data_IF_111935731811
#
_entry.id   IF_111935731811
#
_cell.length_a   1.000
_cell.length_b   1.000
_cell.length_c   1.000
_cell.angle_alpha   90.00
_cell.angle_beta   90.00
_cell.angle_gamma   90.00
#
_symmetry.space_group_name_H-M   'P 1'
#
loop_
_entity.id
_entity.type
_entity.pdbx_description
1 polymer ?
#
# COMPACT_ATOMS: atom_id res chain seq x y z
N UNK A 1 -26.10 30.13 48.46
CA UNK A 1 -26.13 29.21 49.46
C UNK A 1 -26.32 28.18 48.54
N UNK A 2 -25.41 27.08 47.89
CA UNK A 2 -25.13 25.84 48.45
C UNK A 2 -26.20 24.82 48.16
N UNK A 3 -25.67 23.84 47.25
CA UNK A 3 -25.18 22.71 46.66
C UNK A 3 -25.62 21.32 47.10
N UNK A 4 -25.45 20.43 46.84
CA UNK A 4 -25.62 19.16 47.43
C UNK A 4 -27.29 18.36 47.26
N UNK A 5 -27.09 17.30 46.51
CA UNK A 5 -26.02 16.21 46.81
C UNK A 5 -26.34 14.96 45.11
N UNK A 6 -25.85 14.59 44.05
CA UNK A 6 -24.69 13.42 44.28
C UNK A 6 -25.55 12.32 44.24
N UNK A 7 -25.52 11.88 42.91
CA UNK A 7 -24.71 10.81 42.32
C UNK A 7 -24.07 9.81 41.34
N UNK A 8 -23.35 9.27 41.14
CA UNK A 8 -22.28 8.51 39.99
C UNK A 8 -23.13 7.14 39.41
N UNK A 9 -22.98 7.49 37.94
CA UNK A 9 -22.77 5.86 37.35
C UNK A 9 -22.34 6.32 35.90
N UNK A 10 -21.18 6.07 35.47
CA UNK A 10 -20.19 4.86 35.51
C UNK A 10 -20.95 4.14 34.20
N UNK A 11 -20.11 3.90 33.05
CA UNK A 11 -20.38 3.05 31.83
C UNK A 11 -20.81 3.85 30.37
N UNK A 12 -20.34 3.78 29.48
CA UNK A 12 -19.26 2.57 28.67
C UNK A 12 -19.38 3.78 27.13
N UNK A 13 -18.03 3.82 26.46
CA UNK A 13 -17.79 2.81 25.28
C UNK A 13 -18.62 3.37 24.15
N UNK A 14 -17.29 2.84 23.27
CA UNK A 14 -17.84 3.12 21.97
C UNK A 14 -18.99 3.88 21.07
N UNK A 15 -17.90 5.03 20.52
CA UNK A 15 -18.85 5.84 19.47
C UNK A 15 -17.51 6.59 18.63
N UNK A 16 -16.66 5.66 17.92
CA UNK A 16 -15.92 4.92 16.97
C UNK A 16 -16.82 4.57 15.88
N UNK A 17 -18.21 5.59 15.98
CA UNK A 17 -19.22 4.69 15.06
C UNK A 17 -18.65 5.10 13.26
N UNK A 18 -18.13 3.91 12.63
CA UNK A 18 -17.72 4.23 11.34
C UNK A 18 -18.51 5.50 10.86
N UNK A 19 -17.63 5.86 10.17
CA UNK A 19 -17.78 6.81 8.51
C UNK A 19 -17.95 6.06 7.72
N UNK A 20 -18.61 5.09 7.28
CA UNK A 20 -19.27 4.72 6.02
C UNK A 20 -19.68 5.72 4.89
N UNK A 21 -18.38 6.11 4.30
CA UNK A 21 -18.29 7.05 2.83
C UNK A 21 -19.88 5.50 2.52
N UNK A 22 -20.82 6.55 1.61
CA UNK A 22 -21.95 5.91 0.88
C UNK A 22 -21.29 5.37 -0.62
N UNK A 23 -20.53 5.21 -0.70
CA UNK A 23 -20.14 4.33 -1.86
C UNK A 23 -20.68 2.81 -1.88
N UNK A 24 -21.81 2.69 -2.43
CA UNK A 24 -22.86 1.72 -2.37
C UNK A 24 -21.85 0.42 -3.23
N UNK A 25 -21.69 -0.91 -2.51
CA UNK A 25 -20.59 -1.83 -3.07
C UNK A 25 -21.94 -2.66 -3.87
N UNK A 26 -21.38 -3.06 -5.31
CA UNK A 26 -21.96 -3.69 -6.37
C UNK A 26 -20.99 -4.94 -6.41
N UNK A 27 -22.19 -6.30 -6.94
CA UNK A 27 -21.31 -7.42 -7.03
C UNK A 27 -20.64 -7.48 -8.65
N UNK A 28 -19.35 -7.66 -8.44
CA UNK A 28 -18.81 -7.49 -10.02
C UNK A 28 -18.42 -8.67 -10.52
N UNK A 29 -18.26 -9.47 -11.27
CA UNK A 29 -17.84 -10.63 -11.92
C UNK A 29 -16.37 -10.75 -11.64
N UNK A 30 -16.00 -11.92 -11.21
CA UNK A 30 -14.61 -11.91 -11.08
C UNK A 30 -13.46 -11.83 -12.16
N UNK A 31 -14.35 -12.27 -13.37
CA UNK A 31 -13.45 -12.57 -14.43
C UNK A 31 -13.27 -11.45 -15.39
N UNK A 32 -14.19 -10.50 -14.88
CA UNK A 32 -14.01 -9.22 -15.54
C UNK A 32 -12.93 -8.00 -15.28
N UNK A 33 -12.45 -8.83 -13.85
CA UNK A 33 -11.24 -7.99 -13.32
C UNK A 33 -9.94 -8.30 -13.55
N UNK A 34 -9.53 -7.70 -13.72
CA UNK A 34 -7.93 -7.51 -13.98
C UNK A 34 -6.97 -7.03 -13.10
N UNK A 35 -5.90 -7.83 -12.54
CA UNK A 35 -4.84 -6.90 -11.47
C UNK A 35 -4.11 -6.09 -12.29
N UNK A 36 -3.84 -5.24 -10.85
CA UNK A 36 -3.17 -3.56 -11.41
C UNK A 36 -1.65 -3.96 -11.81
N UNK A 37 -1.55 -3.33 -13.11
CA UNK A 37 -0.66 -3.22 -13.68
C UNK A 37 0.81 -2.90 -12.95
N UNK A 38 2.11 -4.39 -13.18
CA UNK A 38 3.13 -3.74 -12.90
C UNK A 38 2.84 -3.51 -10.55
N UNK A 39 1.83 -3.91 -9.98
CA UNK A 39 1.48 -4.53 -8.99
C UNK A 39 2.66 -4.53 -7.67
N UNK A 40 3.25 -3.77 -6.92
CA UNK A 40 4.86 -3.93 -6.40
C UNK A 40 4.15 -5.22 -5.06
N UNK A 41 3.33 -5.21 -4.65
CA UNK A 41 3.28 -6.40 -3.38
C UNK A 41 2.21 -7.86 -3.62
N UNK A 42 3.17 -8.75 -3.21
CA UNK A 42 2.98 -10.12 -4.02
C UNK A 42 1.48 -10.00 -3.06
N UNK A 43 0.90 -11.39 -3.91
CA UNK A 43 -0.14 -12.42 -2.66
C UNK A 43 0.86 -13.34 -2.31
N UNK A 44 0.88 -13.14 -1.15
CA UNK A 44 1.78 -14.82 0.10
C UNK A 44 0.23 -15.45 0.07
N UNK A 45 0.37 -16.95 -0.60
CA UNK A 45 -0.20 -17.80 0.15
C UNK A 45 0.55 -18.82 1.22
N UNK A 46 0.12 -18.30 2.27
CA UNK A 46 0.71 -18.26 3.92
C UNK A 46 -0.66 -19.12 4.39
N UNK A 47 -0.61 -19.63 5.45
CA UNK A 47 -1.55 -20.20 6.53
C UNK A 47 -2.84 -19.43 6.78
N UNK A 48 -2.25 -18.05 6.68
CA UNK A 48 -3.45 -17.16 7.50
C UNK A 48 -4.50 -16.44 5.75
N UNK A 49 -3.48 -17.27 4.71
CA UNK A 49 -4.37 -17.05 3.05
C UNK A 49 -5.78 -18.15 3.23
N UNK A 50 -5.24 -19.60 3.56
CA UNK A 50 -5.95 -20.44 3.80
C UNK A 50 -7.61 -20.15 4.85
N UNK A 51 -6.82 -19.74 6.14
CA UNK A 51 -7.98 -19.20 6.99
C UNK A 51 -9.14 -18.50 6.20
N UNK A 52 -8.75 -17.61 5.15
CA UNK A 52 -9.26 -16.40 4.70
C UNK A 52 -10.51 -16.81 3.66
N UNK A 53 -9.53 -18.15 3.04
CA UNK A 53 -10.48 -19.08 2.32
C UNK A 53 -11.69 -19.69 2.80
N UNK A 54 -11.28 -20.23 3.71
CA UNK A 54 -12.33 -20.95 4.38
C UNK A 54 -13.48 -20.10 5.07
N UNK A 55 -12.90 -18.92 5.42
CA UNK A 55 -13.78 -17.77 5.89
C UNK A 55 -14.75 -17.26 4.57
N UNK A 56 -14.14 -16.66 3.87
CA UNK A 56 -14.50 -16.73 2.12
C UNK A 56 -15.84 -17.61 1.84
N UNK A 57 -15.51 -18.82 1.92
CA UNK A 57 -16.07 -20.27 1.66
C UNK A 57 -17.32 -19.72 2.59
N UNK A 58 -17.37 -20.00 3.45
CA UNK A 58 -18.38 -19.91 4.62
C UNK A 58 -19.30 -18.55 4.66
N UNK A 59 -18.99 -17.38 4.51
CA UNK A 59 -19.60 -15.73 4.64
C UNK A 59 -19.34 -15.16 3.42
N UNK A 60 -19.07 -15.12 2.37
CA UNK A 60 -18.65 -14.71 1.10
C UNK A 60 -17.39 -13.40 1.71
N UNK A 61 -17.68 -12.60 0.53
CA UNK A 61 -16.60 -11.59 1.23
C UNK A 61 -17.68 -10.32 1.62
N UNK A 62 -16.93 -10.11 3.18
CA UNK A 62 -17.47 -8.86 3.80
C UNK A 62 -17.36 -7.78 3.52
N UNK A 63 -16.12 -7.54 3.04
CA UNK A 63 -15.33 -6.13 2.73
C UNK A 63 -15.22 -6.07 1.63
N UNK A 64 -16.08 -5.09 0.62
CA UNK A 64 -15.94 -4.60 -0.39
C UNK A 64 -13.89 -4.37 -0.95
N UNK A 65 -13.78 -5.21 -1.80
CA UNK A 65 -12.75 -4.64 -2.78
C UNK A 65 -12.99 -3.21 -3.60
N UNK A 66 -11.74 -2.78 -3.66
CA UNK A 66 -11.79 -1.24 -4.78
C UNK A 66 -11.28 -1.50 -5.95
N UNK A 67 -11.78 -0.74 -7.22
CA UNK A 67 -12.07 -1.16 -8.58
C UNK A 67 -11.75 -0.01 -8.96
N UNK A 68 -11.34 0.46 -9.86
CA UNK A 68 -11.49 1.84 -10.88
C UNK A 68 -11.68 1.10 -12.43
N UNK A 69 -12.65 1.81 -13.12
CA UNK A 69 -13.00 1.82 -14.80
C UNK A 69 -11.12 2.46 -15.60
N UNK A 70 -11.19 1.15 -16.21
CA UNK A 70 -9.59 1.79 -17.00
C UNK A 70 -10.27 2.65 -18.18
N UNK A 71 -9.34 3.08 -19.01
CA UNK A 71 -9.57 3.51 -20.50
C UNK A 71 -10.07 2.50 -21.64
N UNK A 72 -10.39 1.24 -21.11
CA UNK A 72 -10.71 0.13 -22.27
C UNK A 72 -12.23 0.06 -21.73
N UNK A 73 -12.68 0.45 -20.59
CA UNK A 73 -13.84 0.30 -20.00
C UNK A 73 -13.74 -1.35 -18.91
N UNK A 74 -12.41 -1.61 -18.84
CA UNK A 74 -12.31 -2.68 -18.16
C UNK A 74 -12.38 -2.36 -16.59
N UNK A 75 -12.79 -3.42 -15.77
CA UNK A 75 -12.08 -3.30 -14.28
C UNK A 75 -10.76 -3.37 -13.91
N UNK A 76 -10.32 -2.53 -13.03
CA UNK A 76 -8.97 -2.87 -12.70
C UNK A 76 -8.84 -2.73 -11.16
N UNK A 77 -8.06 -3.93 -10.39
CA UNK A 77 -8.09 -4.04 -8.60
C UNK A 77 -7.19 -2.83 -8.68
N UNK A 78 -7.35 -1.89 -7.94
CA UNK A 78 -6.98 -0.98 -6.61
C UNK A 78 -6.46 -1.52 -5.19
N UNK A 79 -7.07 -2.27 -4.95
CA UNK A 79 -7.00 -2.70 -3.55
C UNK A 79 -8.17 -4.24 -3.06
N UNK A 80 -7.83 -4.73 -2.53
CA UNK A 80 -8.61 -6.19 -2.23
C UNK A 80 -7.66 -7.27 -2.75
N UNK A 81 -6.52 -7.46 -3.44
CA UNK A 81 -5.59 -8.71 -4.21
C UNK A 81 -5.90 -9.91 -3.58
N UNK A 82 -5.60 -9.91 -1.85
CA UNK A 82 -6.10 -11.39 -1.23
C UNK A 82 -7.40 -11.72 -1.44
N UNK A 83 -8.25 -11.38 -1.24
CA UNK A 83 -9.70 -11.32 -0.81
C UNK A 83 -10.49 -11.87 -2.46
N UNK A 84 -9.79 -11.15 -2.97
CA UNK A 84 -10.15 -11.39 -4.97
C UNK A 84 -9.90 -12.78 -5.03
N UNK A 85 -8.12 -12.88 -4.60
CA UNK A 85 -8.03 -14.55 -4.60
C UNK A 85 -8.28 -15.44 -3.85
N UNK A 86 -8.90 -14.98 -2.53
CA UNK A 86 -9.55 -15.81 -1.74
C UNK A 86 -11.01 -16.09 -2.34
N UNK A 87 -11.51 -15.34 -2.85
CA UNK A 87 -12.96 -15.50 -3.42
C UNK A 87 -12.81 -16.23 -4.91
N UNK A 88 -11.69 -16.63 -5.20
CA UNK A 88 -11.41 -17.53 -6.95
C UNK A 88 -11.04 -18.68 -6.23
N UNK A 89 -10.17 -18.97 -5.10
CA UNK A 89 -10.18 -20.16 -4.79
C UNK A 89 -11.36 -20.72 -3.87
N UNK A 90 -12.03 -19.77 -3.59
CA UNK A 90 -13.74 -20.13 -3.00
C UNK A 90 -14.77 -20.56 -3.69
N UNK A 91 -14.12 -20.52 -5.23
CA UNK A 91 -15.25 -21.26 -6.22
C UNK A 91 -16.07 -19.83 -6.45
N UNK A 92 -15.99 -18.36 -5.84
CA UNK A 92 -16.98 -17.79 -5.87
C UNK A 92 -17.26 -17.09 -7.83
N UNK A 93 -18.10 -16.68 -8.16
CA UNK A 93 -18.42 -16.41 -9.53
C UNK A 93 -18.03 -14.73 -9.12
N UNK A 94 -19.07 -13.55 -8.03
CA UNK A 94 -18.95 -12.20 -8.12
C UNK A 94 -18.25 -12.03 -7.01
N UNK A 95 -17.58 -10.97 -6.51
CA UNK A 95 -17.13 -10.46 -5.77
C UNK A 95 -17.76 -8.64 -5.19
N UNK A 96 -18.26 -8.35 -4.19
CA UNK A 96 -18.71 -7.24 -3.78
C UNK A 96 -17.44 -6.24 -4.10
N UNK A 97 -17.84 -5.19 -4.66
CA UNK A 97 -16.57 -3.75 -5.30
C UNK A 97 -17.59 -2.56 -4.88
N UNK A 98 -16.29 -1.71 -4.52
CA UNK A 98 -16.70 -0.21 -4.64
C UNK A 98 -16.42 0.43 -6.08
N UNK A 99 -16.28 0.68 -7.06
CA UNK A 99 -15.75 1.08 -8.28
C UNK A 99 -16.23 2.69 -8.35
N UNK A 100 -14.47 3.15 -8.86
CA UNK A 100 -13.99 4.27 -8.66
C UNK A 100 -13.26 5.32 -9.85
N UNK A 101 -13.62 5.93 -10.43
CA UNK A 101 -13.27 6.88 -11.14
C UNK A 101 -12.11 8.08 -10.97
N UNK A 102 -11.12 6.70 -11.58
CA UNK A 102 -9.84 7.28 -10.96
C UNK A 102 -8.45 7.63 -12.49
N UNK A 103 -7.68 8.76 -12.56
CA UNK A 103 -7.02 8.52 -13.37
C UNK A 103 -5.97 8.13 -13.03
N UNK A 104 -5.07 7.18 -13.80
CA UNK A 104 -4.27 6.62 -14.00
C UNK A 104 -2.79 7.18 -12.80
N UNK A 105 -2.40 8.25 -12.19
CA UNK A 105 -1.73 8.62 -11.68
C UNK A 105 -2.52 8.64 -9.83
N UNK A 106 -3.71 8.91 -9.72
CA UNK A 106 -4.70 8.25 -8.07
C UNK A 106 -4.78 7.24 -8.48
N UNK A 107 -5.11 6.16 -9.17
CA UNK A 107 -4.99 4.94 -9.11
C UNK A 107 -3.58 4.16 -8.74
N UNK A 108 -2.60 4.50 -9.50
CA UNK A 108 -0.94 4.37 -8.57
C UNK A 108 -0.88 4.94 -7.06
N UNK A 109 -1.57 5.81 -6.79
CA UNK A 109 -1.40 6.69 -5.68
C UNK A 109 -2.00 6.06 -4.24
N UNK A 110 -3.41 5.37 -4.57
CA UNK A 110 -4.66 4.72 -3.88
C UNK A 110 -3.93 3.60 -3.56
N UNK A 111 -3.43 3.10 -4.77
CA UNK A 111 -3.10 1.68 -4.56
C UNK A 111 -2.09 1.19 -3.54
N UNK A 112 -1.29 2.06 -3.60
CA UNK A 112 0.14 2.51 -2.89
C UNK A 112 0.11 3.20 -0.91
N UNK A 113 -0.93 3.90 -1.16
CA UNK A 113 -1.31 4.15 0.28
C UNK A 113 -2.51 3.09 1.05
N UNK A 114 -2.87 2.19 0.25
CA UNK A 114 -3.33 1.17 1.12
C UNK A 114 -2.77 0.14 1.16
N UNK A 115 -1.55 -0.01 0.90
CA UNK A 115 -0.66 -1.05 1.12
C UNK A 115 0.81 -0.51 2.12
N UNK A 116 0.99 0.97 1.63
CA UNK A 116 2.43 0.93 2.19
C UNK A 116 2.30 1.48 3.81
N UNK A 117 1.07 1.31 4.81
CA UNK A 117 1.10 0.91 6.14
C UNK A 117 0.81 -0.48 6.72
N UNK A 118 1.13 -1.04 5.54
CA UNK A 118 1.54 -2.69 6.57
C UNK A 118 2.65 -3.02 7.17
N UNK A 119 2.56 -3.44 8.34
CA UNK A 119 3.53 -3.32 9.07
C UNK A 119 4.99 -4.67 8.77
N UNK A 120 4.67 -5.53 7.52
CA UNK A 120 5.65 -6.28 7.23
C UNK A 120 5.57 -5.96 5.53
N UNK A 121 6.25 -5.43 5.02
CA UNK A 121 6.60 -4.97 3.69
C UNK A 121 7.98 -5.20 3.38
N UNK A 122 8.55 -5.46 2.51
CA UNK A 122 9.42 -6.20 2.03
C UNK A 122 10.29 -4.63 1.37
N UNK A 123 11.81 -5.04 1.74
CA UNK A 123 12.00 -3.91 0.95
C UNK A 123 12.33 -3.57 -0.50
N UNK A 124 12.13 -4.82 -1.22
CA UNK A 124 11.93 -4.63 -2.64
C UNK A 124 10.32 -3.69 -3.26
N UNK A 125 9.17 -4.46 -2.36
CA UNK A 125 7.82 -3.52 -2.62
C UNK A 125 8.26 -2.58 -1.88
N UNK A 126 8.70 -2.28 -0.75
CA UNK A 126 9.04 -0.26 -0.11
C UNK A 126 9.29 0.58 -1.97
N UNK A 127 10.44 -0.10 -2.26
CA UNK A 127 11.44 0.60 -3.36
C UNK A 127 10.48 0.80 -4.49
N UNK A 128 9.84 -0.23 -4.95
CA UNK A 128 8.71 -0.17 -6.30
C UNK A 128 7.78 0.68 -5.93
N UNK A 129 6.86 0.43 -4.63
CA UNK A 129 5.78 1.62 -4.46
C UNK A 129 6.41 2.84 -4.37
N UNK A 130 7.03 3.29 -3.58
CA UNK A 130 7.89 4.54 -3.47
C UNK A 130 7.74 5.35 -4.74
N UNK A 131 8.82 4.53 -5.51
CA UNK A 131 9.15 5.02 -7.25
C UNK A 131 7.55 5.40 -7.67
N UNK A 132 6.69 4.31 -8.08
CA UNK A 132 5.80 4.52 -9.00
C UNK A 132 4.71 5.63 -7.94
N UNK A 133 4.65 5.61 -6.60
CA UNK A 133 4.15 7.19 -6.30
C UNK A 133 4.67 7.94 -6.39
N UNK A 134 5.87 8.15 -6.21
CA UNK A 134 6.72 9.05 -6.70
C UNK A 134 6.50 9.73 -8.03
N UNK A 135 7.07 9.00 -8.88
CA UNK A 135 6.58 9.50 -10.45
C UNK A 135 4.74 9.67 -11.14
N UNK A 136 3.84 9.25 -10.12
CA UNK A 136 2.55 9.82 -10.19
C UNK A 136 2.67 10.84 -9.79
N UNK A 137 2.88 11.25 -8.60
CA UNK A 137 3.20 12.00 -7.89
C UNK A 137 3.94 13.84 -9.12
N UNK A 138 4.81 13.29 -9.24
CA UNK A 138 5.65 14.14 -10.24
C UNK A 138 4.60 14.63 -11.13
N UNK A 139 4.40 13.10 -12.14
CA UNK A 139 3.25 14.12 -13.45
C UNK A 139 2.55 14.77 -13.10
N UNK A 140 1.08 14.41 -12.17
CA UNK A 140 0.64 15.46 -11.57
C UNK A 140 0.93 16.80 -11.41
N UNK A 141 2.48 17.08 -10.52
CA UNK A 141 3.00 18.16 -10.25
C UNK A 141 3.07 19.01 -11.86
N UNK A 142 3.67 18.36 -12.80
CA UNK A 142 3.86 18.76 -13.90
C UNK A 142 5.41 19.45 -14.13
N UNK A 143 5.69 19.88 -15.22
CA UNK A 143 7.04 20.14 -15.30
C UNK A 143 7.61 21.51 -14.60
N UNK A 144 8.15 21.69 -13.36
CA UNK A 144 9.02 22.47 -12.97
C UNK A 144 9.38 23.91 -13.45
N UNK A 145 8.25 24.89 -12.82
CA UNK A 145 8.07 25.97 -13.79
C UNK A 145 9.60 26.98 -13.39
N UNK A 146 10.19 26.51 -12.56
CA UNK A 146 11.61 26.77 -12.50
C UNK A 146 12.80 26.22 -12.44
N UNK A 147 13.46 26.03 -13.89
CA UNK A 147 14.70 24.87 -13.72
C UNK A 147 15.88 26.02 -12.64
N UNK A 148 15.59 25.23 -11.70
CA UNK A 148 16.76 25.54 -10.57
C UNK A 148 18.23 24.23 -11.69
N UNK A 149 19.11 25.52 -11.27
CA UNK A 149 20.48 24.49 -12.01
C UNK A 149 20.62 23.10 -11.25
N UNK A 150 20.94 22.01 -11.48
CA UNK A 150 21.76 20.85 -10.89
C UNK A 150 22.51 21.37 -9.51
N UNK A 151 23.33 22.60 -9.24
CA UNK A 151 23.61 22.90 -8.05
C UNK A 151 22.70 23.90 -7.32
N UNK A 152 21.72 24.40 -7.30
CA UNK A 152 20.72 25.49 -6.88
C UNK A 152 19.71 24.29 -6.11
N UNK A 153 20.50 24.68 -4.45
CA UNK A 153 19.59 24.38 -3.14
C UNK A 153 18.79 25.23 -3.00
N UNK A 154 17.63 25.73 -3.80
CA UNK A 154 17.09 26.62 -3.88
C UNK A 154 15.74 25.81 -2.93
N UNK A 155 16.18 26.24 -1.68
CA UNK A 155 14.90 25.53 -0.66
C UNK A 155 13.72 26.35 -0.20
N UNK A 156 12.68 26.58 -2.05
CA UNK A 156 11.97 27.16 -1.96
C UNK A 156 10.86 26.32 -2.41
N UNK A 157 10.67 25.34 -1.97
CA UNK A 157 9.70 24.76 -2.28
C UNK A 157 9.57 23.06 -1.59
N UNK A 158 8.42 22.30 -1.39
CA UNK A 158 8.82 21.23 -1.03
C UNK A 158 8.43 20.23 -1.63
N UNK A 159 9.80 19.29 -2.32
CA UNK A 159 9.72 18.21 -3.14
C UNK A 159 8.36 17.43 -3.33
N UNK A 160 7.67 16.60 -4.83
CA UNK A 160 7.25 15.42 -4.24
C UNK A 160 7.51 14.17 -3.51
N UNK A 161 9.32 14.37 -3.37
CA UNK A 161 9.81 13.34 -2.12
C UNK A 161 10.04 13.31 -1.36
N UNK A 162 9.62 14.95 -0.61
CA UNK A 162 9.39 15.10 1.35
C UNK A 162 7.98 14.93 1.62
N UNK A 163 7.24 15.51 0.45
CA UNK A 163 5.78 14.80 0.68
C UNK A 163 5.55 14.03 0.98
N UNK A 164 5.77 13.10 -0.33
CA UNK A 164 6.09 11.36 0.76
C UNK A 164 6.37 10.92 1.39
N UNK A 165 8.30 11.25 1.87
CA UNK A 165 8.46 10.93 2.80
C UNK A 165 7.99 11.33 3.93
N UNK A 166 7.03 12.51 3.88
CA UNK A 166 6.21 12.98 5.49
C UNK A 166 5.10 11.84 5.54
N UNK A 167 4.70 11.47 4.32
CA UNK A 167 3.38 10.89 4.24
C UNK A 167 3.68 8.99 4.61
N UNK A 168 4.55 8.71 4.57
CA UNK A 168 4.83 7.33 5.42
C UNK A 168 6.16 7.34 6.75
N UNK A 169 6.00 8.71 6.81
CA UNK A 169 6.93 8.78 8.41
C UNK A 169 8.33 8.04 8.26
N UNK A 170 8.61 8.46 7.25
CA UNK A 170 10.30 8.15 6.61
C UNK A 170 11.29 9.32 6.62
N UNK A 171 12.77 9.43 6.23
CA UNK A 171 13.21 10.72 5.68
C UNK A 171 13.24 10.48 4.36
N UNK A 172 13.02 11.77 3.71
CA UNK A 172 13.38 11.75 2.07
C UNK A 172 14.51 10.97 2.36
N UNK A 173 16.00 10.75 2.50
CA UNK A 173 17.44 10.06 2.42
C UNK A 173 16.85 8.95 2.36
N UNK A 174 16.23 8.14 3.19
CA UNK A 174 15.86 6.68 3.39
C UNK A 174 14.94 6.45 2.21
N UNK A 175 13.77 7.03 1.96
CA UNK A 175 12.92 7.02 0.49
C UNK A 175 13.77 6.62 -0.70
N UNK A 176 14.86 7.88 -0.67
CA UNK A 176 15.74 7.84 -1.75
C UNK A 176 16.47 6.24 -2.14
N UNK A 177 16.95 6.11 -0.56
CA UNK A 177 18.04 4.79 -0.43
C UNK A 177 17.19 3.82 -1.02
N UNK A 178 15.26 3.54 -0.80
CA UNK A 178 14.69 2.50 -1.46
C UNK A 178 14.26 2.36 -2.83
N UNK A 179 14.13 3.65 -3.30
CA UNK A 179 13.99 3.73 -5.01
C UNK A 179 15.42 3.76 -5.55
N UNK A 180 16.28 3.84 -5.21
CA UNK A 180 17.69 3.04 -5.88
C UNK A 180 17.58 1.85 -5.61
N UNK A 181 16.68 0.80 -5.08
CA UNK A 181 16.91 -0.74 -5.27
C UNK A 181 15.82 -1.01 -6.34
N UNK A 182 15.31 0.09 -6.82
CA UNK A 182 14.65 -0.17 -7.94
C UNK A 182 15.78 -0.50 -9.09
N UNK A 183 16.65 -0.21 -9.20
CA UNK A 183 18.08 -0.42 -10.19
C UNK A 183 18.45 -1.81 -9.95
N UNK A 184 18.74 -2.45 -8.89
CA UNK A 184 19.61 -3.67 -8.53
C UNK A 184 19.32 -4.86 -10.03
N UNK A 185 19.97 -5.35 -10.02
CA UNK A 185 19.68 -6.99 -10.52
C UNK A 185 18.42 -7.58 -9.85
N UNK A 186 18.05 -8.18 -10.10
CA UNK A 186 17.01 -9.26 -9.86
C UNK A 186 17.57 -9.91 -8.34
N UNK A 187 18.63 -10.77 -8.96
CA UNK A 187 19.50 -11.51 -7.80
C UNK A 187 19.94 -11.38 -6.63
N UNK A 188 20.20 -9.57 -6.64
CA UNK A 188 20.45 -8.52 -5.44
C UNK A 188 19.67 -8.29 -4.40
N UNK A 189 18.16 -7.95 -5.64
CA UNK A 189 17.49 -7.48 -5.16
C UNK A 189 16.70 -8.78 -3.65
N UNK A 190 16.35 -9.72 -4.30
CA UNK A 190 16.37 -11.25 -3.86
C UNK A 190 16.87 -11.51 -2.41
N UNK A 191 18.25 -11.17 -2.85
CA UNK A 191 19.13 -10.89 -1.43
C UNK A 191 18.59 -9.81 -0.34
N UNK A 192 18.73 -8.96 -0.65
CA UNK A 192 17.49 -7.46 -0.17
C UNK A 192 16.62 -8.46 0.84
N UNK A 193 15.85 -8.79 0.58
CA UNK A 193 14.43 -9.50 0.74
C UNK A 193 14.36 -10.22 1.90
N UNK A 194 15.51 -11.27 1.16
CA UNK A 194 15.93 -12.97 2.01
C UNK A 194 16.19 -12.15 3.12
N UNK A 195 16.94 -11.01 3.56
CA UNK A 195 17.34 -10.38 4.54
C UNK A 195 18.98 -11.11 4.91
N UNK A 196 19.36 -12.03 3.48
CA UNK A 196 21.02 -12.33 3.50
C UNK A 196 21.88 -11.34 3.56
N UNK A 197 21.69 -9.99 3.00
CA UNK A 197 22.85 -9.15 3.23
C UNK A 197 23.17 -8.66 4.32
N UNK A 198 22.36 -8.55 5.01
CA UNK A 198 22.29 -8.15 6.49
C UNK A 198 22.76 -9.26 7.41
N UNK A 199 23.00 -10.79 7.01
CA UNK A 199 23.31 -11.78 7.90
C UNK A 199 24.98 -11.88 7.28
N UNK A 200 25.34 -11.77 6.01
CA UNK A 200 26.44 -11.68 5.44
C UNK A 200 27.54 -10.78 6.01
N UNK A 201 27.01 -9.37 6.50
CA UNK A 201 27.76 -8.30 6.73
C UNK A 201 27.88 -8.82 8.60
N UNK A 202 27.03 -8.98 9.52
CA UNK A 202 27.16 -9.93 10.40
C UNK A 202 28.10 -11.16 10.37
N UNK A 203 28.20 -12.24 9.26
CA UNK A 203 29.06 -13.34 9.27
C UNK A 203 30.19 -12.71 9.09
N UNK A 204 31.02 -11.70 8.43
CA UNK A 204 32.28 -10.58 7.86
C UNK A 204 32.81 -10.65 8.94
N UNK A 205 31.78 -9.39 10.36
CA UNK A 205 31.79 -8.70 11.27
C UNK A 205 32.68 -9.68 12.30
N UNK A 206 32.37 -10.76 12.08
CA UNK A 206 31.71 -11.72 13.31
C UNK A 206 33.20 -12.68 13.06
N UNK A 207 33.67 -12.78 12.19
CA UNK A 207 34.74 -13.44 11.96
C UNK A 207 36.04 -12.18 11.92
N UNK A 208 36.39 -11.21 11.78
CA UNK A 208 37.27 -10.10 12.15
C UNK A 208 37.16 -10.13 13.80
N UNK A 209 36.48 -10.30 14.72
CA UNK A 209 36.37 -10.47 15.80
C UNK A 209 37.47 -11.85 16.91
N UNK A 210 37.53 -12.79 16.14
CA UNK A 210 38.37 -14.20 15.72
C UNK A 210 39.84 -14.06 15.41
N UNK A 211 40.35 -12.74 15.26
CA UNK A 211 41.24 -13.28 14.73
C UNK A 211 42.28 -12.22 15.36
#
# INVERSE_FOLDING_TARGET
MTQGVENKNNFSGLSWLCVVNEESAMEIEINKIHAFKNHPFKVLDDEKMQDLIESVKLSGVLTPVLLRVDNNDEYEMISGHRRLHAAKMAGLTTIPAIVRELSDDDAVIAMVDANIQREELLPSEKAFAYKMKLDAMKRQAGRPKNNSGQNDQNLMGTVSRDVLAKQVGESSKQVQRYIRLTELIPELLDMVDSNRLMRLSEESLGLYSLC
#
